data_IF_824457297444
#
_entry.id   IF_824457297444
#
_cell.length_a   1.000
_cell.length_b   1.000
_cell.length_c   1.000
_cell.angle_alpha   90.00
_cell.angle_beta   90.00
_cell.angle_gamma   90.00
#
_symmetry.space_group_name_H-M   'P 1'
#
loop_
_entity.id
_entity.type
_entity.pdbx_description
1 polymer ?
#
# COMPACT_ATOMS: atom_id res chain seq x y z
N UNK A 1 11.37 -15.60 -15.01
CA UNK A 1 10.09 -15.66 -14.03
C UNK A 1 9.75 -14.43 -14.71
N UNK A 2 9.30 -13.30 -15.57
CA UNK A 2 8.62 -12.35 -15.40
C UNK A 2 7.14 -12.26 -14.55
N UNK A 3 7.48 -11.56 -13.45
CA UNK A 3 6.40 -11.52 -12.75
C UNK A 3 5.83 -10.17 -12.89
N UNK A 4 4.39 -10.33 -13.20
CA UNK A 4 3.20 -8.98 -13.64
C UNK A 4 3.39 -7.59 -12.87
N UNK A 5 4.38 -7.57 -13.07
CA UNK A 5 5.28 -5.62 -12.69
C UNK A 5 4.57 -5.00 -13.60
N UNK A 6 4.34 -5.04 -14.89
CA UNK A 6 3.76 -4.07 -15.68
C UNK A 6 2.26 -4.37 -15.83
N UNK A 7 1.59 -4.62 -15.24
CA UNK A 7 -0.15 -4.36 -14.49
C UNK A 7 0.25 -3.61 -13.55
N UNK A 8 0.65 -3.95 -12.30
CA UNK A 8 0.82 -2.86 -11.07
C UNK A 8 1.75 -1.50 -11.53
N UNK A 9 2.10 -1.24 -13.19
CA UNK A 9 2.84 0.29 -13.41
C UNK A 9 1.69 0.54 -14.26
N UNK A 10 1.21 -0.36 -14.75
CA UNK A 10 -0.58 0.73 -15.71
C UNK A 10 -1.60 1.02 -15.34
N UNK A 11 -2.26 0.28 -14.27
CA UNK A 11 -4.02 0.42 -13.92
C UNK A 11 -3.83 0.51 -13.04
N UNK A 12 -3.15 0.53 -11.46
CA UNK A 12 -3.33 0.90 -9.75
C UNK A 12 -2.68 2.01 -9.47
N UNK A 13 -3.19 2.83 -8.45
CA UNK A 13 -2.76 3.50 -7.69
C UNK A 13 -1.71 3.49 -6.61
N UNK A 14 -1.12 4.46 -6.15
CA UNK A 14 -0.12 4.81 -5.42
C UNK A 14 -0.05 3.31 -3.74
N UNK A 15 -1.34 3.16 -3.15
CA UNK A 15 -1.56 2.31 -2.86
C UNK A 15 -1.42 0.91 -3.14
N UNK A 16 -1.49 0.24 -3.79
CA UNK A 16 -1.45 -0.78 -4.67
C UNK A 16 0.19 -1.15 -5.20
N UNK A 17 0.37 0.06 -5.83
CA UNK A 17 1.78 0.06 -5.87
C UNK A 17 3.07 -0.43 -4.96
N UNK A 18 2.54 0.22 -3.95
CA UNK A 18 3.52 0.18 -3.18
C UNK A 18 3.49 -1.33 -1.97
N UNK A 19 2.18 -1.94 -2.34
CA UNK A 19 1.80 -2.62 -1.23
C UNK A 19 1.99 -4.15 -1.74
N UNK A 20 2.39 -4.01 -3.08
CA UNK A 20 2.37 -5.03 -4.92
C UNK A 20 0.89 -5.72 -4.23
N UNK A 21 -0.32 -4.57 -4.06
CA UNK A 21 -1.76 -5.64 -3.98
C UNK A 21 -2.41 -5.69 -5.66
N UNK A 22 -1.95 -6.64 -6.05
CA UNK A 22 -2.30 -6.79 -7.40
C UNK A 22 -4.46 -7.32 -6.99
N UNK A 23 -5.10 -5.97 -7.88
CA UNK A 23 -6.37 -6.26 -7.91
C UNK A 23 -6.91 -6.67 -9.15
N UNK A 24 -7.57 -7.46 -9.63
CA UNK A 24 -7.98 -7.43 -11.19
C UNK A 24 -8.96 -7.22 -11.67
N UNK A 25 -9.73 -6.07 -10.37
CA UNK A 25 -10.28 -4.90 -11.11
C UNK A 25 -10.13 -2.94 -10.77
N UNK A 26 -10.73 -3.10 -11.37
CA UNK A 26 -10.21 -1.07 -11.64
C UNK A 26 -10.60 -0.62 -10.05
N UNK A 27 -11.15 -1.25 -9.22
CA UNK A 27 -11.48 -0.53 -7.63
C UNK A 27 -10.31 -0.12 -7.13
N UNK A 28 -9.88 0.58 -7.29
CA UNK A 28 -8.62 1.40 -6.64
C UNK A 28 -8.09 1.11 -5.21
N UNK A 29 -7.62 0.35 -4.77
CA UNK A 29 -7.52 -0.23 -3.46
C UNK A 29 -7.00 1.05 -2.40
N UNK A 30 -7.49 1.17 -1.22
CA UNK A 30 -7.22 1.99 -0.37
C UNK A 30 -7.31 1.31 1.25
N UNK A 31 -6.25 1.82 2.05
CA UNK A 31 -6.03 1.11 3.78
C UNK A 31 -7.71 1.13 4.07
N UNK A 32 -7.91 -0.03 4.79
CA UNK A 32 -8.61 -0.99 5.35
C UNK A 32 -9.65 -1.43 4.11
N UNK A 33 -9.48 -1.16 2.45
CA UNK A 33 -10.44 -1.34 1.88
C UNK A 33 -11.04 -3.04 1.61
N UNK A 34 -9.58 -4.09 2.24
CA UNK A 34 -9.55 -5.21 2.32
C UNK A 34 -10.76 -5.78 3.30
N UNK A 35 -11.51 -4.54 4.29
CA UNK A 35 -11.49 -5.07 6.01
C UNK A 35 -13.32 -4.67 5.23
N UNK A 36 -13.56 -3.87 4.71
CA UNK A 36 -15.11 -3.20 3.78
C UNK A 36 -14.93 -1.65 5.19
N UNK A 37 -13.71 -1.58 5.27
CA UNK A 37 -13.41 -0.34 5.87
C UNK A 37 -13.30 1.22 4.91
N UNK A 38 -14.03 2.20 5.23
CA UNK A 38 -13.88 3.52 4.47
C UNK A 38 -12.46 4.20 5.05
N UNK A 39 -11.77 4.55 3.91
CA UNK A 39 -10.60 5.30 4.21
C UNK A 39 -10.48 6.92 5.05
N UNK A 40 -10.17 6.75 6.43
CA UNK A 40 -9.80 8.38 6.34
C UNK A 40 -7.98 8.86 6.99
N UNK A 41 -8.05 9.63 6.83
CA UNK A 41 -6.76 10.54 6.93
C UNK A 41 -6.41 10.42 8.02
N UNK A 42 -7.30 10.40 9.17
CA UNK A 42 -6.78 10.48 10.57
C UNK A 42 -6.63 9.44 10.75
N UNK A 43 -7.35 8.43 10.20
CA UNK A 43 -6.97 6.61 10.55
C UNK A 43 -5.86 5.78 9.39
N UNK A 44 -5.11 6.49 8.95
CA UNK A 44 -4.64 6.08 7.87
C UNK A 44 -3.68 4.98 8.71
N UNK A 45 -2.62 5.46 9.69
CA UNK A 45 -1.77 4.28 9.97
C UNK A 45 -2.50 3.00 10.77
N UNK A 46 -3.61 3.15 11.41
CA UNK A 46 -4.46 2.19 12.27
C UNK A 46 -5.07 1.20 11.02
N UNK A 47 -5.32 1.89 9.95
CA UNK A 47 -6.04 1.26 8.94
C UNK A 47 -4.87 0.63 7.70
N UNK A 48 -3.33 1.05 7.84
CA UNK A 48 -2.50 0.09 7.16
C UNK A 48 -2.14 -1.00 7.86
N UNK A 49 -2.11 -0.83 9.01
CA UNK A 49 -1.57 -2.09 10.77
C UNK A 49 -2.76 -3.15 9.97
N UNK A 50 -4.34 -2.55 9.68
CA UNK A 50 -5.24 -3.47 10.09
C UNK A 50 -4.89 -3.89 8.40
N UNK A 51 -4.64 -3.95 7.39
CA UNK A 51 -3.81 -4.40 6.09
C UNK A 51 -2.69 -5.24 6.42
N UNK A 52 -2.18 -5.02 7.82
CA UNK A 52 -0.84 -5.94 7.71
C UNK A 52 0.01 -5.40 7.76
N UNK A 53 0.39 -3.97 7.60
CA UNK A 53 1.56 -3.28 7.97
C UNK A 53 2.02 -3.11 9.01
N UNK A 54 3.10 -2.95 9.47
CA UNK A 54 4.13 -3.39 11.11
C UNK A 54 4.78 -1.67 11.00
N UNK A 55 3.91 -1.25 11.86
CA UNK A 55 4.84 0.29 11.66
C UNK A 55 6.02 0.22 12.56
N UNK A 56 7.46 1.04 12.00
CA UNK A 56 8.37 0.96 12.53
C UNK A 56 9.26 2.35 12.63
N UNK A 57 9.47 2.75 13.92
CA UNK A 57 9.94 4.30 14.08
C UNK A 57 11.03 4.27 13.58
N UNK A 58 12.07 3.59 13.23
CA UNK A 58 13.37 3.78 13.11
C UNK A 58 13.91 3.22 11.32
N UNK A 59 14.72 3.51 10.51
CA UNK A 59 14.78 3.51 9.56
C UNK A 59 16.39 2.23 9.61
N UNK A 60 16.50 1.70 10.65
CA UNK A 60 17.87 0.86 11.01
C UNK A 60 17.88 -0.68 10.60
N UNK A 61 16.55 -0.79 10.89
CA UNK A 61 16.50 -2.57 10.68
C UNK A 61 15.90 -3.11 9.31
N UNK A 62 16.79 -4.05 9.10
CA UNK A 62 16.08 -4.92 7.68
C UNK A 62 15.40 -5.86 7.90
N UNK A 63 14.46 -6.40 8.22
CA UNK A 63 13.39 -7.72 8.52
C UNK A 63 13.38 -8.40 7.56
N UNK A 64 14.01 -9.51 7.65
CA UNK A 64 13.76 -10.94 7.02
C UNK A 64 12.69 -11.01 6.35
N UNK A 65 12.35 -11.58 5.19
CA UNK A 65 11.33 -11.58 4.54
C UNK A 65 10.23 -10.28 4.01
N UNK A 66 10.31 -8.97 4.22
CA UNK A 66 9.98 -7.86 4.24
C UNK A 66 10.49 -6.45 3.32
N UNK A 67 9.94 -5.98 2.82
CA UNK A 67 10.75 -4.34 2.29
C UNK A 67 10.03 -3.22 3.23
N UNK A 68 10.45 -2.49 2.91
CA UNK A 68 9.88 -0.97 3.99
C UNK A 68 8.84 -0.30 2.73
N UNK A 69 8.03 0.35 3.19
CA UNK A 69 7.43 1.64 2.46
C UNK A 69 7.29 2.33 3.89
N UNK A 70 7.77 3.55 3.11
CA UNK A 70 7.42 4.96 4.29
C UNK A 70 6.26 5.78 3.89
N UNK A 71 5.23 5.98 4.82
CA UNK A 71 3.93 7.15 4.63
C UNK A 71 4.44 8.57 4.93
N UNK A 72 4.11 9.29 3.73
CA UNK A 72 3.97 10.82 3.27
C UNK A 72 2.61 11.10 3.64
N UNK A 73 2.40 12.25 4.70
CA UNK A 73 1.08 12.73 4.90
C UNK A 73 1.10 13.91 3.92
N UNK A 74 0.40 14.12 2.53
CA UNK A 74 0.07 15.38 1.80
C UNK A 74 -0.56 16.15 2.12
N UNK A 75 -0.98 17.29 1.98
CA UNK A 75 -2.20 18.05 1.98
C UNK A 75 -3.32 17.66 2.00
N UNK A 76 -3.05 17.08 0.42
CA UNK A 76 -4.40 16.52 -0.27
C UNK A 76 -5.03 14.84 0.53
N UNK A 77 -3.91 14.47 0.78
CA UNK A 77 -4.03 12.93 0.98
C UNK A 77 -2.56 12.51 2.05
N UNK A 78 -2.22 10.99 1.06
CA UNK A 78 -1.14 10.71 1.47
C UNK A 78 -0.40 10.13 0.37
N UNK A 79 0.88 9.78 0.77
CA UNK A 79 1.56 9.19 0.10
C UNK A 79 2.58 7.53 0.43
N UNK A 80 2.55 6.63 -0.57
CA UNK A 80 3.55 5.29 0.77
C UNK A 80 4.66 5.25 -0.57
N UNK A 81 5.73 5.42 -0.70
CA UNK A 81 6.85 5.52 -0.79
C UNK A 81 7.68 3.99 -0.35
N UNK A 82 7.85 3.39 -1.48
CA UNK A 82 8.42 1.89 -1.79
C UNK A 82 9.88 1.85 -1.85
N UNK A 83 10.52 1.12 -0.71
CA UNK A 83 11.61 0.02 -1.39
C UNK A 83 12.01 -0.09 -2.28
N UNK A 84 12.71 -0.04 -3.23
CA UNK A 84 12.49 -1.31 -4.39
C UNK A 84 13.95 -1.93 -4.11
N UNK A 85 14.21 -3.14 -4.70
CA UNK A 85 15.82 -4.04 -5.31
C UNK A 85 17.01 -3.61 -5.13
N UNK A 86 16.89 -2.25 -5.37
CA UNK A 86 18.16 -1.86 -5.96
C UNK A 86 18.33 -0.31 -4.63
N UNK A 87 18.03 -1.10 -3.49
CA UNK A 87 18.02 0.31 -2.35
C UNK A 87 17.68 1.57 -2.56
N UNK A 88 16.64 2.03 -3.57
CA UNK A 88 16.15 3.39 -3.52
C UNK A 88 15.04 3.44 -3.46
N UNK A 89 14.29 4.20 -4.06
CA UNK A 89 12.95 4.35 -3.09
C UNK A 89 11.98 4.56 -4.33
N UNK A 90 10.90 4.75 -4.79
CA UNK A 90 9.92 5.04 -5.56
C UNK A 90 8.55 5.10 -5.01
N UNK A 91 7.50 6.09 -5.43
CA UNK A 91 6.32 6.43 -5.31
C UNK A 91 5.16 6.96 -6.76
N UNK A 92 4.48 6.21 -6.55
CA UNK A 92 3.43 6.56 -7.84
C UNK A 92 2.06 7.45 -7.74
N UNK A 93 2.05 8.43 -8.38
CA UNK A 93 0.83 8.85 -8.70
C UNK A 93 -0.38 8.95 -9.16
N UNK A 94 -1.37 7.94 -8.61
CA UNK A 94 -2.49 7.52 -9.46
C UNK A 94 -1.96 6.20 -10.31
N UNK A 95 -2.37 6.60 -11.74
CA UNK A 95 -2.25 5.44 -12.56
C UNK A 95 -0.75 6.29 -13.32
N UNK A 96 -0.66 7.11 -13.27
CA UNK A 96 1.45 7.33 -13.67
C UNK A 96 2.30 6.72 -13.50
N UNK A 97 3.28 6.66 -14.07
CA UNK A 97 4.45 5.41 -14.26
C UNK A 97 4.99 6.11 -12.66
N UNK A 98 5.48 4.97 -11.89
CA UNK A 98 6.45 5.03 -10.94
C UNK A 98 7.33 6.20 -10.69
N UNK A 99 7.27 7.09 -10.07
CA UNK A 99 8.75 8.55 -9.79
C UNK A 99 9.44 7.73 -8.62
N UNK A 100 11.14 8.22 -9.25
CA UNK A 100 12.20 7.84 -8.03
C UNK A 100 12.88 9.16 -7.59
N UNK A 101 12.20 10.30 -7.77
CA UNK A 101 12.58 11.57 -7.49
C UNK A 101 11.64 12.10 -6.77
N UNK A 102 12.18 12.98 -5.66
CA UNK A 102 11.50 13.76 -4.95
C UNK A 102 10.78 15.24 -5.68
N UNK A 103 9.73 16.05 -4.97
CA UNK A 103 9.13 17.22 -5.87
C UNK A 103 10.16 18.30 -5.89
N UNK A 104 11.49 18.28 -5.97
CA UNK A 104 12.51 19.41 -6.85
C UNK A 104 13.31 18.62 -7.86
N UNK A 105 12.64 17.37 -8.16
CA UNK A 105 13.91 16.04 -8.56
C UNK A 105 14.47 16.06 -8.65
N UNK A 106 15.43 15.65 -7.16
CA UNK A 106 16.08 14.67 -6.62
C UNK A 106 15.99 13.43 -6.26
N UNK A 107 16.86 12.41 -6.72
CA UNK A 107 16.49 10.86 -6.31
C UNK A 107 16.12 10.83 -4.66
N UNK A 108 15.06 9.91 -4.66
CA UNK A 108 14.97 9.43 -3.02
C UNK A 108 15.41 8.85 -2.58
N UNK A 109 16.74 8.74 -1.65
CA UNK A 109 17.72 8.24 -1.25
C UNK A 109 17.00 7.46 0.11
N UNK A 110 16.46 8.79 0.83
CA UNK A 110 15.54 8.63 2.16
C UNK A 110 14.41 9.37 2.37
N UNK A 111 12.99 8.66 2.70
CA UNK A 111 12.08 9.17 2.18
C UNK A 111 12.15 10.49 3.44
N UNK A 112 12.30 10.22 4.75
CA UNK A 112 12.44 10.95 5.71
C UNK A 112 13.06 12.52 5.86
N UNK A 113 13.94 12.67 4.73
CA UNK A 113 15.16 13.35 4.21
C UNK A 113 14.71 14.29 3.04
N UNK A 114 13.82 13.49 2.59
CA UNK A 114 13.59 13.97 0.85
C UNK A 114 12.57 15.06 0.82
N UNK A 115 12.37 15.95 -0.57
CA UNK A 115 11.77 17.31 -0.39
C UNK A 115 9.96 17.10 -0.65
N UNK A 116 9.36 16.90 0.07
CA UNK A 116 8.01 17.06 -0.61
C UNK A 116 7.60 18.06 -0.74
N UNK A 117 6.25 18.13 -1.34
CA UNK A 117 4.99 19.39 -1.59
C UNK A 117 4.80 19.85 0.15
N UNK A 118 4.81 21.30 0.04
CA UNK A 118 4.64 22.22 0.86
C UNK A 118 3.21 21.91 1.87
N UNK A 119 3.46 21.44 3.21
CA UNK A 119 2.61 20.80 4.30
C UNK A 119 2.80 19.16 4.31
N UNK A 120 3.53 18.87 3.66
CA UNK A 120 3.82 16.79 3.47
C UNK A 120 4.10 17.13 5.30
N UNK A 121 4.31 15.75 6.20
CA UNK A 121 4.83 15.41 6.48
C UNK A 121 5.11 13.83 6.62
N UNK A 122 6.27 13.00 7.40
CA UNK A 122 6.73 11.97 7.13
C UNK A 122 6.22 11.54 8.80
N UNK A 123 5.40 10.63 8.06
CA UNK A 123 4.68 8.93 9.02
C UNK A 123 5.18 8.14 10.00
N UNK A 124 6.54 7.74 9.45
CA UNK A 124 7.18 6.69 9.99
C UNK A 124 7.35 5.84 8.88
N UNK A 125 7.76 5.08 8.68
CA UNK A 125 8.04 3.32 7.92
C UNK A 125 7.25 2.29 8.27
N UNK A 126 7.42 1.33 7.69
CA UNK A 126 6.00 0.08 7.68
C UNK A 126 7.05 -0.97 6.69
N UNK A 127 7.36 -2.06 7.39
CA UNK A 127 7.01 -3.64 6.86
C UNK A 127 6.22 -3.90 6.37
N UNK A 128 6.12 -4.58 4.51
CA UNK A 128 5.53 -5.17 4.16
C UNK A 128 5.62 -6.00 3.70
N UNK A 129 5.17 -7.57 3.68
CA UNK A 129 5.74 -8.55 3.58
C UNK A 129 6.09 -8.98 1.96
N UNK A 130 7.14 -9.06 1.48
CA UNK A 130 8.14 -9.42 0.17
C UNK A 130 7.16 -10.04 -1.08
N UNK A 131 6.14 -10.86 -0.67
CA UNK A 131 4.96 -11.05 -0.93
C UNK A 131 3.40 -10.23 -1.87
N UNK A 132 3.89 -9.37 -0.90
CA UNK A 132 3.03 -8.00 -0.39
C UNK A 132 1.72 -8.25 -0.27
N UNK A 133 0.59 -7.11 0.03
CA UNK A 133 -0.53 -7.56 0.73
C UNK A 133 -1.17 -8.44 -0.29
N UNK A 134 -1.65 -9.71 -0.27
CA UNK A 134 -2.15 -10.60 -1.19
C UNK A 134 -3.63 -10.57 -0.63
N UNK A 135 -4.61 -9.26 -1.21
CA UNK A 135 -5.46 -9.36 -0.80
C UNK A 135 -6.84 -10.20 -1.21
N UNK A 136 -6.31 -11.68 -0.70
CA UNK A 136 -7.77 -12.47 -0.67
C UNK A 136 -9.14 -12.05 -0.59
N UNK A 137 -10.18 -11.05 -1.15
CA UNK A 137 -11.05 -10.34 -0.43
C UNK A 137 -12.23 -11.95 -0.01
N UNK A 138 -12.11 -11.67 1.35
CA UNK A 138 -13.12 -12.64 1.96
C UNK A 138 -14.44 -12.52 1.34
N UNK A 139 -14.82 -13.46 0.21
CA UNK A 139 -16.11 -13.39 0.19
C UNK A 139 -17.04 -13.50 1.13
N UNK A 140 -18.04 -12.84 1.30
CA UNK A 140 -18.81 -12.68 2.40
C UNK A 140 -19.29 -14.08 2.18
N UNK A 141 -19.77 -14.82 3.33
CA UNK A 141 -20.40 -15.92 3.97
C UNK A 141 -21.55 -16.16 3.26
N UNK A 142 -21.91 -17.27 2.07
CA UNK A 142 -23.33 -17.09 1.85
C UNK A 142 -23.91 -17.40 2.99
N UNK A 143 -25.09 -16.93 3.07
CA UNK A 143 -25.76 -16.96 4.23
C UNK A 143 -26.48 -18.42 3.54
N UNK A 144 -25.59 -19.81 4.54
CA UNK A 144 -26.19 -21.54 4.31
C UNK A 144 -27.50 -21.01 4.09
N UNK A 145 -28.33 -21.62 2.56
CA UNK A 145 -29.19 -21.98 3.14
C UNK A 145 -30.05 -23.30 3.91
N UNK A 146 -30.72 -22.39 4.39
CA UNK A 146 -31.79 -23.94 5.29
C UNK A 146 -32.61 -24.18 4.82
N UNK A 147 -32.66 -25.63 3.96
CA UNK A 147 -33.90 -26.12 3.80
C UNK A 147 -34.02 -27.04 4.15
N UNK A 148 -34.65 -27.15 5.19
CA UNK A 148 -35.82 -28.10 5.76
C UNK A 148 -36.29 -28.78 5.03
N UNK A 149 -36.07 -29.78 4.07
CA UNK A 149 -37.24 -30.67 3.44
C UNK A 149 -37.34 -32.10 3.83
N UNK A 150 -38.57 -31.78 4.80
CA UNK A 150 -38.79 -32.77 5.15
C UNK A 150 -40.52 -32.80 5.87
N UNK A 151 -41.52 -33.04 4.28
CA UNK A 151 -42.59 -33.30 4.72
C UNK A 151 -43.40 -34.49 4.35
N UNK A 152 -44.87 -34.77 4.78
CA UNK A 152 -44.68 -36.03 5.36
C UNK A 152 -44.50 -37.26 5.47
#
# INVERSE_FOLDING_TARGET
MSENFGFLQSVVNGYAYALRDIHPNSNFPQPGGSRGVTFSREAIIPLLEMDGLVKVDTYGEKRPGHYRVALIMTPQTYRLVREDSDGGWSYKDGCRKPKRTDSIGAPISVPHMATWEDGSVFKGYFYVPKGGLRVVRMSTPTPASNNPELTP
#
